data_IF_217470461555
#
_entry.id   IF_217470461555
#
_cell.length_a   1.000
_cell.length_b   1.000
_cell.length_c   1.000
_cell.angle_alpha   90.00
_cell.angle_beta   90.00
_cell.angle_gamma   90.00
#
_symmetry.space_group_name_H-M   'P 1'
#
loop_
_entity.id
_entity.type
_entity.pdbx_description
1 polymer ?
#
# COMPACT_ATOMS: atom_id res chain seq x y z
N UNK A 1 5.99 16.60 -4.42
CA UNK A 1 4.71 15.87 -3.81
C UNK A 1 5.68 14.25 -3.87
N UNK A 2 5.74 13.67 -3.10
CA UNK A 2 6.44 12.36 -3.43
C UNK A 2 5.41 11.21 -4.21
N UNK A 3 4.49 11.50 -4.33
CA UNK A 3 3.20 10.61 -4.92
C UNK A 3 3.56 10.82 -6.52
N UNK A 4 3.70 12.53 -6.92
CA UNK A 4 3.60 12.90 -8.00
C UNK A 4 5.03 12.80 -8.50
N UNK A 5 6.17 13.16 -7.96
CA UNK A 5 7.21 12.33 -8.28
C UNK A 5 7.71 10.93 -8.81
N UNK A 6 7.03 10.27 -8.18
CA UNK A 6 7.08 8.95 -8.04
C UNK A 6 5.87 8.23 -9.47
N UNK A 7 5.18 8.62 -9.56
CA UNK A 7 4.24 8.36 -10.60
C UNK A 7 4.02 9.30 -12.32
N UNK A 8 5.06 9.86 -12.16
CA UNK A 8 5.66 10.93 -12.85
C UNK A 8 5.94 10.08 -14.19
N UNK A 9 5.78 9.73 -15.45
CA UNK A 9 5.77 9.15 -16.56
C UNK A 9 4.62 8.01 -16.84
N UNK A 10 4.14 8.36 -15.83
CA UNK A 10 2.87 6.73 -15.55
C UNK A 10 0.93 7.79 -15.84
N UNK A 11 0.39 6.89 -16.73
CA UNK A 11 -0.97 7.37 -16.60
C UNK A 11 -1.83 8.08 -15.40
N UNK A 12 -1.38 7.70 -14.22
CA UNK A 12 -1.54 7.71 -12.87
C UNK A 12 -1.51 8.79 -12.02
N UNK A 13 -2.31 9.93 -11.48
CA UNK A 13 -1.94 11.17 -11.16
C UNK A 13 -2.32 10.49 -9.46
N UNK A 14 -2.35 9.79 -8.93
CA UNK A 14 -3.36 9.31 -7.81
C UNK A 14 -2.71 7.72 -7.25
N UNK A 15 -2.37 7.86 -6.46
CA UNK A 15 -2.02 6.00 -5.50
C UNK A 15 -3.54 5.41 -5.95
N UNK A 16 -4.84 5.79 -5.97
CA UNK A 16 -6.01 5.14 -5.62
C UNK A 16 -5.98 4.41 -7.18
N UNK A 17 -5.56 5.05 -8.47
CA UNK A 17 -5.33 4.99 -9.43
C UNK A 17 -4.53 3.97 -10.15
N UNK A 18 -3.90 3.68 -9.19
CA UNK A 18 -2.89 2.36 -9.67
C UNK A 18 -3.38 1.16 -9.86
N UNK A 19 -2.81 0.02 -10.24
CA UNK A 19 -3.87 -1.32 -10.76
C UNK A 19 -2.81 -1.95 -9.49
N UNK A 20 -3.54 -2.63 -8.97
CA UNK A 20 -3.00 -3.75 -7.97
C UNK A 20 -2.14 -4.52 -8.55
N UNK A 21 -2.07 -5.51 -9.62
CA UNK A 21 -1.23 -6.32 -10.45
C UNK A 21 0.31 -5.11 -9.85
N UNK A 22 0.48 -4.16 -10.37
CA UNK A 22 1.40 -3.09 -10.38
C UNK A 22 1.99 -2.72 -9.08
N UNK A 23 0.87 -2.86 -8.04
CA UNK A 23 1.61 -2.48 -6.78
C UNK A 23 1.87 -3.85 -5.99
N UNK A 24 1.59 -5.21 -6.51
CA UNK A 24 2.56 -6.24 -6.37
C UNK A 24 3.66 -7.07 -7.13
N UNK A 25 4.24 -6.11 -8.16
CA UNK A 25 5.08 -5.75 -9.20
C UNK A 25 6.28 -5.63 -8.54
N UNK A 26 7.43 -6.30 -9.32
CA UNK A 26 8.88 -5.40 -8.97
C UNK A 26 8.68 -4.09 -9.24
N UNK A 27 9.49 -3.10 -8.23
CA UNK A 27 9.42 -1.64 -8.46
C UNK A 27 8.66 -0.85 -6.97
N UNK A 28 7.13 -1.80 -7.32
CA UNK A 28 6.25 -0.28 -6.41
C UNK A 28 5.53 -1.40 -5.08
N UNK A 29 5.87 -2.97 -5.03
CA UNK A 29 5.79 -4.00 -3.74
C UNK A 29 6.58 -3.31 -2.85
N UNK A 30 5.99 -3.29 -0.92
CA UNK A 30 6.68 -2.49 0.10
C UNK A 30 8.00 -2.79 -0.04
N UNK A 31 7.88 -4.45 -0.36
CA UNK A 31 8.75 -5.60 0.46
C UNK A 31 8.41 -6.60 1.03
N UNK A 32 8.69 -7.68 1.20
CA UNK A 32 8.05 -8.86 1.68
C UNK A 32 8.15 -8.81 3.62
N UNK A 33 9.20 -8.10 4.52
CA UNK A 33 9.28 -7.48 5.61
C UNK A 33 8.22 -6.71 6.13
N UNK A 34 7.73 -5.91 4.92
CA UNK A 34 6.90 -4.70 5.03
C UNK A 34 5.21 -5.36 4.75
N UNK A 35 5.74 -6.43 4.43
CA UNK A 35 3.94 -6.81 3.90
C UNK A 35 3.22 -7.83 4.42
N UNK A 36 4.58 -8.46 5.28
CA UNK A 36 4.63 -9.61 6.09
C UNK A 36 2.82 -9.85 6.77
N UNK A 37 2.52 -9.01 7.28
CA UNK A 37 1.36 -8.88 8.65
C UNK A 37 0.18 -9.30 7.18
N UNK A 38 0.13 -8.60 6.46
CA UNK A 38 -1.32 -8.04 5.31
C UNK A 38 -0.86 -9.85 3.91
N UNK A 39 0.20 -10.40 4.18
CA UNK A 39 0.05 -11.36 3.68
C UNK A 39 -0.08 -12.63 4.44
N UNK A 40 0.02 -12.50 5.70
CA UNK A 40 -0.57 -13.76 7.05
C UNK A 40 -1.96 -13.28 6.48
N UNK A 41 -2.78 -11.85 6.53
CA UNK A 41 -4.04 -11.85 6.75
C UNK A 41 -4.94 -11.91 5.22
N UNK A 42 -4.04 -12.02 4.52
CA UNK A 42 -4.68 -12.37 3.49
C UNK A 42 -4.97 -13.95 3.20
N UNK A 43 -3.81 -15.10 3.29
CA UNK A 43 -3.28 -16.04 3.88
C UNK A 43 -4.47 -16.83 4.93
N UNK A 44 -4.99 -16.15 5.69
CA UNK A 44 -6.02 -16.70 6.74
C UNK A 44 -7.13 -16.31 6.26
N UNK A 45 -7.90 -15.68 5.09
CA UNK A 45 -9.12 -15.14 4.96
C UNK A 45 -9.35 -13.93 5.30
N UNK A 46 -9.06 -13.43 6.11
CA UNK A 46 -9.01 -12.35 7.26
C UNK A 46 -9.11 -10.99 5.73
N UNK A 47 -8.39 -11.08 4.87
CA UNK A 47 -8.98 -9.76 3.55
C UNK A 47 -8.97 -10.60 2.46
N UNK A 48 -10.10 -10.09 1.55
CA UNK A 48 -9.24 -10.51 -0.13
C UNK A 48 -8.19 -9.96 -0.60
N UNK A 49 -7.86 -10.13 -2.17
CA UNK A 49 -7.38 -9.81 -2.64
C UNK A 49 -7.19 -8.11 -3.29
N UNK A 50 -8.91 -7.79 -3.23
CA UNK A 50 -8.84 -6.52 -3.48
C UNK A 50 -8.46 -5.68 -2.30
N UNK A 51 -9.49 -6.24 -1.13
CA UNK A 51 -8.68 -5.57 0.44
C UNK A 51 -7.22 -5.75 0.59
N UNK A 52 -6.39 -6.26 -0.44
CA UNK A 52 -4.95 -6.36 -0.27
C UNK A 52 -4.37 -4.94 -0.75
N UNK A 53 -4.75 -5.01 -1.82
CA UNK A 53 -5.25 -4.05 -3.26
C UNK A 53 -5.43 -2.45 -2.51
N UNK A 54 -6.40 -2.47 -1.87
CA UNK A 54 -6.28 -1.19 -1.18
C UNK A 54 -5.86 -0.88 -0.32
N UNK A 55 -5.52 -1.76 0.86
CA UNK A 55 -4.29 -1.37 1.72
C UNK A 55 -2.61 -1.01 1.18
N UNK A 56 -2.42 -1.91 -0.12
CA UNK A 56 -1.13 -1.40 -0.77
C UNK A 56 -1.32 0.27 -1.09
N UNK A 57 -2.16 0.48 -1.65
CA UNK A 57 -2.84 2.22 -1.95
C UNK A 57 -2.81 3.16 -0.76
N UNK A 58 -3.09 2.32 0.26
CA UNK A 58 -3.20 3.58 1.54
C UNK A 58 -2.32 3.70 1.95
N UNK A 59 -1.54 2.67 2.40
CA UNK A 59 0.21 2.63 2.56
C UNK A 59 1.10 3.36 1.59
N UNK A 60 1.64 3.85 0.74
CA UNK A 60 1.75 4.20 -0.35
C UNK A 60 1.26 5.86 -0.16
N UNK A 61 0.11 5.96 -0.16
CA UNK A 61 -0.32 7.76 0.11
C UNK A 61 0.12 7.60 2.02
N UNK A 62 -0.41 6.82 2.66
CA UNK A 62 0.95 7.16 4.24
C UNK A 62 2.45 7.31 4.17
N UNK A 63 3.51 6.68 3.14
CA UNK A 63 4.41 7.07 2.75
C UNK A 63 4.73 8.11 2.23
N UNK A 64 3.83 8.53 1.43
CA UNK A 64 3.87 9.85 0.81
C UNK A 64 3.92 11.18 1.75
N UNK A 65 3.41 10.63 2.27
CA UNK A 65 2.51 11.97 3.22
C UNK A 65 4.13 12.46 4.19
N UNK A 66 4.38 11.11 4.79
CA UNK A 66 5.51 10.55 5.55
C UNK A 66 7.15 11.36 4.71
N UNK A 67 6.75 11.51 3.56
CA UNK A 67 8.00 11.95 2.81
C UNK A 67 9.10 11.02 2.55
N UNK A 68 8.43 9.70 2.73
CA UNK A 68 9.14 8.25 2.12
C UNK A 68 8.83 7.67 1.27
N UNK A 69 9.89 7.15 0.69
CA UNK A 69 10.32 6.55 -0.92
C UNK A 69 9.45 5.69 -1.07
N UNK A 70 9.64 4.78 -0.15
CA UNK A 70 8.44 3.13 -0.29
C UNK A 70 8.06 3.18 1.32
N UNK A 71 6.57 2.22 1.25
CA UNK A 71 5.77 2.15 2.54
C UNK A 71 6.87 1.47 3.27
N UNK A 72 6.98 1.36 4.42
CA UNK A 72 7.41 0.08 5.50
C UNK A 72 6.44 -0.85 6.02
N UNK A 73 6.48 -1.41 7.10
CA UNK A 73 5.80 -2.25 7.77
C UNK A 73 4.66 -1.23 8.51
N UNK A 74 5.02 -0.46 9.40
CA UNK A 74 3.80 0.66 10.46
C UNK A 74 3.60 1.53 9.33
N UNK A 75 3.42 1.87 7.89
CA UNK A 75 2.45 2.06 6.67
C UNK A 75 1.48 0.95 6.25
N UNK A 76 1.68 -0.11 6.01
CA UNK A 76 1.22 -0.84 5.64
C UNK A 76 0.34 -1.19 7.05
N UNK A 77 0.51 -1.55 7.93
CA UNK A 77 -0.37 -2.00 9.19
C UNK A 77 -1.08 -1.20 9.73
N UNK A 78 -0.90 0.24 9.29
CA UNK A 78 -1.46 1.58 10.04
C UNK A 78 -2.75 1.63 9.14
N UNK A 79 -2.04 1.32 7.57
CA UNK A 79 -3.29 1.36 6.42
C UNK A 79 -4.42 -0.29 6.77
N UNK A 80 -4.14 -1.28 7.15
CA UNK A 80 -4.76 -2.41 7.57
C UNK A 80 -5.41 -2.21 8.60
N UNK A 81 -5.32 -1.31 9.63
CA UNK A 81 -6.22 -0.48 10.73
C UNK A 81 -6.92 0.01 10.65
N UNK A 82 -6.91 1.23 9.62
CA UNK A 82 -7.82 2.26 8.75
C UNK A 82 -8.92 1.57 7.89
N UNK A 83 -8.30 0.39 6.99
CA UNK A 83 -9.55 0.28 6.59
C UNK A 83 -10.27 -0.97 6.90
N UNK A 84 -9.72 -1.22 8.72
CA UNK A 84 -11.08 -2.07 9.10
C UNK A 84 -11.66 -1.25 9.66
N UNK A 85 -11.76 0.53 9.97
CA UNK A 85 -12.34 1.05 11.12
C UNK A 85 -12.44 1.18 11.79
N UNK A 86 -10.59 0.73 12.47
CA UNK A 86 -10.54 0.69 13.73
C UNK A 86 -9.82 1.77 13.98
N UNK A 87 -10.14 2.89 14.88
CA UNK A 87 -9.49 4.41 14.94
C UNK A 87 -7.69 3.84 15.72
N UNK A 88 -7.16 4.46 15.79
CA UNK A 88 -5.77 4.28 15.92
C UNK A 88 -5.70 4.96 16.96
#
# INVERSE_FOLDING_TARGET
AVAAERLAGTPWRTNAEVPGPWLRGRGFHPGGAATADLDRALERGAITMRGYDRTLKLAWSLADLDGRGRPGADEVGRALLLRKGIPA
#
